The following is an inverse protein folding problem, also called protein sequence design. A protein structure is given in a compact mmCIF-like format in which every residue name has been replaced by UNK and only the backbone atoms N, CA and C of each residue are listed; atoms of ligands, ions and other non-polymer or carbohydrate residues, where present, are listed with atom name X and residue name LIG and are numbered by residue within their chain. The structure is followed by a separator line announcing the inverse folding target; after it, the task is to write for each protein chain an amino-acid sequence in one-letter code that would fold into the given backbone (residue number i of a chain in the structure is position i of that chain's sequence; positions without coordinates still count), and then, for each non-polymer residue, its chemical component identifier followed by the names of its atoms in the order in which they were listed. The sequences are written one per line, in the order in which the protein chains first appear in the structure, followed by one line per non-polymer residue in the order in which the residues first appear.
data_IF_026248436058
#
_entry.id   IF_026248436058
#
_cell.length_a   1.000
_cell.length_b   1.000
_cell.length_c   1.000
_cell.angle_alpha   90.00
_cell.angle_beta   90.00
_cell.angle_gamma   90.00
#
_symmetry.space_group_name_H-M   'P 1'
#
loop_
_entity.id
_entity.type
_entity.pdbx_description
1 polymer ?
#
# COMPACT_ATOMS: atom_id res chain seq x y z
N UNK A 1 -15.12 13.94 9.16
CA UNK A 1 -14.55 12.76 9.07
C UNK A 1 -13.03 12.77 8.53
N UNK A 2 -12.07 12.32 9.26
CA UNK A 2 -10.71 12.41 8.36
C UNK A 2 -10.91 10.50 7.69
N UNK A 3 -10.46 11.57 6.22
CA UNK A 3 -10.45 10.50 4.86
C UNK A 3 -9.20 9.54 5.36
N UNK A 4 -9.01 8.26 5.65
CA UNK A 4 -7.83 7.60 6.30
C UNK A 4 -7.29 7.39 4.96
N UNK A 5 -6.74 8.26 4.37
CA UNK A 5 -5.77 7.94 3.10
C UNK A 5 -4.88 6.71 2.95
N UNK A 6 -4.53 6.34 3.97
CA UNK A 6 -3.29 5.29 3.97
C UNK A 6 -4.22 4.16 4.75
N UNK A 7 -5.14 3.83 5.28
CA UNK A 7 -5.97 2.66 5.67
C UNK A 7 -5.17 2.80 7.34
N UNK A 8 -4.88 3.59 7.71
CA UNK A 8 -3.92 3.79 9.10
C UNK A 8 -2.53 2.49 9.20
N UNK A 9 -2.11 2.40 10.65
CA UNK A 9 -0.91 1.54 10.35
C UNK A 9 -1.55 -0.31 9.91
N UNK A 10 -0.60 -0.85 9.26
CA UNK A 10 -0.47 -2.19 8.72
C UNK A 10 -0.87 -3.01 9.71
N UNK A 11 -0.12 -2.70 10.87
CA UNK A 11 -0.31 -3.87 12.50
C UNK A 11 -0.61 -2.78 13.42
N UNK A 12 -1.81 -2.09 13.50
CA UNK A 12 -2.78 -1.63 14.89
C UNK A 12 -1.79 -2.43 15.47
N UNK A 13 -1.41 -0.94 17.00
CA UNK A 13 -1.66 -1.59 18.57
C UNK A 13 -2.15 -0.93 19.47
N UNK A 14 -2.22 -1.04 20.43
CA UNK A 14 -3.03 -0.21 21.52
C UNK A 14 -2.15 0.34 22.24
N UNK A 15 -2.17 1.68 22.29
CA UNK A 15 -1.57 3.06 23.24
C UNK A 15 -1.33 1.45 24.40
N UNK A 16 0.00 2.08 24.74
CA UNK A 16 0.45 1.61 26.33
C UNK A 16 1.00 2.63 27.12
N UNK A 17 0.49 2.85 27.99
CA UNK A 17 0.90 3.65 29.69
C UNK A 17 2.65 3.31 29.48
N UNK A 18 3.11 4.64 29.54
CA UNK A 18 4.55 4.73 29.98
C UNK A 18 4.85 4.64 31.35
N UNK A 19 6.05 4.01 31.85
CA UNK A 19 6.12 3.65 33.29
C UNK A 19 6.11 5.40 33.92
N UNK A 20 6.42 6.49 33.17
CA UNK A 20 6.23 7.78 33.19
C UNK A 20 5.04 8.08 32.87
N UNK A 21 3.68 7.52 32.75
CA UNK A 21 1.92 8.10 32.47
C UNK A 21 1.99 8.86 31.61
N UNK A 22 3.43 8.51 30.46
CA UNK A 22 3.15 9.00 29.58
C UNK A 22 2.25 7.98 28.04
N UNK A 23 1.82 8.49 27.60
CA UNK A 23 1.19 7.40 26.25
C UNK A 23 2.05 7.63 25.14
N UNK A 24 2.76 6.28 24.86
CA UNK A 24 3.53 5.95 23.73
C UNK A 24 2.85 5.47 22.76
N UNK A 25 2.98 7.04 21.65
CA UNK A 25 1.81 6.32 20.33
C UNK A 25 3.47 5.25 20.21
N UNK A 26 2.39 3.86 19.62
CA UNK A 26 3.04 2.71 18.95
C UNK A 26 3.80 2.79 17.23
N UNK A 27 5.02 2.49 17.49
CA UNK A 27 5.97 3.19 16.42
C UNK A 27 4.78 3.17 15.18
N UNK A 28 5.21 4.23 14.35
CA UNK A 28 4.36 4.52 13.42
C UNK A 28 4.04 3.32 12.12
N UNK A 29 5.46 2.92 12.28
CA UNK A 29 5.27 1.78 10.93
C UNK A 29 4.92 1.80 10.04
N UNK A 30 4.47 1.39 9.19
CA UNK A 30 4.28 0.43 7.74
C UNK A 30 2.99 0.87 7.59
N UNK A 31 2.12 1.85 6.84
CA UNK A 31 0.71 1.71 6.24
C UNK A 31 0.26 0.45 6.15
N UNK A 32 -1.24 1.09 5.98
CA UNK A 32 -2.10 -0.53 5.71
C UNK A 32 -2.27 -0.65 4.08
N UNK A 33 -2.31 0.67 3.41
CA UNK A 33 -1.86 0.76 1.80
C UNK A 33 -0.28 0.43 1.64
N UNK A 34 0.37 0.48 1.88
CA UNK A 34 2.06 0.16 2.13
C UNK A 34 2.41 -1.39 2.02
N UNK A 35 1.39 -1.91 3.06
CA UNK A 35 1.45 -3.48 3.32
C UNK A 35 1.12 -4.02 2.01
N UNK A 36 -0.27 -3.38 1.80
CA UNK A 36 -1.56 -4.18 0.66
C UNK A 36 -0.59 -4.29 -1.23
N UNK A 37 0.66 -3.03 -1.09
CA UNK A 37 0.89 -2.66 -2.55
C UNK A 37 2.03 -3.35 -2.59
N UNK A 38 3.03 -3.70 -0.91
CA UNK A 38 3.95 -4.31 -1.20
C UNK A 38 3.91 -6.24 -1.53
N UNK A 39 2.64 -6.75 -1.09
CA UNK A 39 2.16 -7.91 -0.95
C UNK A 39 1.71 -8.02 -2.82
N UNK A 40 0.96 -7.12 -3.41
CA UNK A 40 0.38 -6.97 -4.58
C UNK A 40 1.72 -7.18 -5.42
N UNK A 41 2.35 -5.86 -5.54
CA UNK A 41 4.24 -6.16 -6.16
C UNK A 41 4.84 -7.36 -6.04
N UNK A 42 4.79 -8.17 -4.89
CA UNK A 42 5.27 -9.44 -4.65
C UNK A 42 4.70 -10.40 -5.61
N UNK A 43 3.88 -10.43 -5.50
CA UNK A 43 2.30 -12.02 -6.29
C UNK A 43 3.03 -11.25 -8.09
N UNK A 44 2.91 -9.95 -8.34
CA UNK A 44 3.14 -9.17 -9.70
C UNK A 44 4.23 -9.83 -10.05
N UNK A 45 5.73 -9.71 -8.41
CA UNK A 45 6.74 -9.49 -9.77
C UNK A 45 6.71 -11.55 -9.52
N UNK A 46 6.55 -12.08 -8.93
CA UNK A 46 6.44 -13.61 -9.25
C UNK A 46 5.67 -14.54 -10.70
N UNK A 47 5.48 -13.23 -11.09
CA UNK A 47 4.66 -13.73 -12.58
C UNK A 47 5.30 -13.41 -13.86
N UNK A 48 5.83 -14.51 -14.63
CA UNK A 48 6.27 -14.40 -15.89
C UNK A 48 5.63 -13.42 -16.82
N UNK A 49 4.29 -13.17 -16.48
CA UNK A 49 3.24 -12.41 -17.08
C UNK A 49 2.86 -11.07 -16.56
N UNK A 50 3.50 -10.58 -15.72
CA UNK A 50 3.60 -8.95 -15.19
C UNK A 50 3.53 -7.67 -16.53
N UNK A 51 4.34 -8.27 -17.30
CA UNK A 51 4.65 -6.95 -18.17
C UNK A 51 3.39 -7.05 -19.44
N UNK A 52 2.38 -8.36 -19.58
CA UNK A 52 1.58 -8.22 -20.08
C UNK A 52 0.46 -7.86 -20.08
N UNK A 53 0.48 -7.77 -18.18
CA UNK A 53 -1.04 -6.95 -17.49
C UNK A 53 -0.43 -5.05 -17.25
N UNK A 54 1.10 -5.06 -17.43
CA UNK A 54 0.91 -3.33 -17.07
C UNK A 54 1.81 -2.81 -18.67
N UNK A 55 1.84 -3.50 -19.47
CA UNK A 55 2.39 -2.32 -20.99
C UNK A 55 0.86 -1.44 -21.17
N UNK A 56 0.01 -1.77 -21.16
CA UNK A 56 -1.08 -0.63 -21.62
C UNK A 56 -1.63 0.09 -20.60
N UNK A 57 -0.52 -0.05 -19.03
CA UNK A 57 -0.89 1.07 -17.81
C UNK A 57 0.36 2.46 -17.60
N UNK A 58 0.86 1.58 -18.58
CA UNK A 58 2.37 2.81 -18.77
C UNK A 58 2.93 3.22 -19.96
N UNK A 59 2.67 4.70 -20.13
CA UNK A 59 2.73 4.93 -21.81
C UNK A 59 4.37 5.56 -21.76
N UNK A 60 5.24 4.95 -21.54
CA UNK A 60 6.57 4.92 -21.20
C UNK A 60 7.42 3.97 -22.37
N UNK A 61 8.14 3.94 -23.15
CA UNK A 61 8.96 2.93 -23.76
C UNK A 61 10.07 2.38 -22.76
N UNK A 62 10.04 0.76 -23.16
CA UNK A 62 10.22 -0.35 -22.20
C UNK A 62 12.48 -0.14 -21.91
N UNK A 63 12.64 0.83 -21.11
CA UNK A 63 13.65 0.78 -19.92
C UNK A 63 13.53 0.38 -18.94
N UNK A 64 14.42 -0.28 -17.75
CA UNK A 64 14.02 -1.20 -16.77
C UNK A 64 13.38 -0.05 -15.52
N UNK A 65 13.82 1.22 -15.82
CA UNK A 65 13.22 1.69 -14.92
C UNK A 65 11.26 2.41 -15.31
N UNK A 66 11.27 2.28 -16.29
CA UNK A 66 9.89 2.82 -16.29
C UNK A 66 9.11 1.45 -16.31
N UNK A 67 9.78 0.37 -16.85
CA UNK A 67 8.99 -1.07 -16.05
C UNK A 67 8.46 -0.73 -14.14
N UNK A 68 9.50 -0.88 -13.61
CA UNK A 68 9.75 -0.55 -12.06
C UNK A 68 9.06 -0.04 -11.54
N UNK A 69 8.45 1.64 -12.68
CA UNK A 69 7.82 2.37 -12.15
C UNK A 69 6.40 1.90 -12.31
N UNK A 70 5.74 1.40 -13.38
CA UNK A 70 4.50 0.88 -13.96
C UNK A 70 4.16 -0.39 -12.66
N UNK A 71 4.65 -1.40 -12.18
CA UNK A 71 4.89 -2.38 -11.45
C UNK A 71 4.12 -1.60 -10.15
N UNK A 72 5.46 -0.54 -9.33
CA UNK A 72 4.63 0.09 -8.14
C UNK A 72 3.25 1.02 -8.46
N UNK A 73 3.22 1.80 -9.40
CA UNK A 73 2.01 2.38 -9.52
C UNK A 73 0.29 1.89 -9.60
N UNK A 74 0.61 0.24 -10.01
CA UNK A 74 -0.44 -0.74 -9.89
C UNK A 74 -0.33 -1.79 -9.00
N UNK A 75 0.27 -1.60 -8.42
CA UNK A 75 0.54 -2.34 -7.03
C UNK A 75 -0.60 -1.08 -5.71
N UNK A 76 0.16 -0.07 -5.73
CA UNK A 76 -0.40 1.43 -5.36
C UNK A 76 -1.98 1.16 -5.49
N UNK A 77 -2.27 1.01 -7.06
CA UNK A 77 -3.86 1.19 -7.41
C UNK A 77 -4.73 0.13 -6.52
N UNK A 78 -4.03 -0.92 -6.87
CA UNK A 78 -4.94 -2.41 -5.94
C UNK A 78 -5.10 -1.99 -4.81
N UNK A 79 -4.04 -1.31 -3.91
CA UNK A 79 -3.80 -1.27 -2.74
C UNK A 79 -5.26 0.07 -2.32
N UNK A 80 -5.51 1.01 -3.11
CA UNK A 80 -6.42 1.56 -2.86
C UNK A 80 -7.73 1.35 -2.94
N UNK A 81 -7.41 0.31 -4.36
CA UNK A 81 -9.38 -0.52 -4.13
C UNK A 81 -9.83 -1.19 -3.30
N UNK A 82 -8.16 -1.80 -2.76
CA UNK A 82 -8.46 -3.05 -1.53
C UNK A 82 -8.99 -2.18 -0.34
N UNK A 83 -8.86 -0.36 -0.11
CA UNK A 83 -9.13 0.18 1.05
C UNK A 83 -10.68 0.78 0.64
N UNK A 84 -10.82 0.78 -0.46
CA UNK A 84 -12.30 1.33 -0.65
C UNK A 84 -12.83 -0.02 -0.71
N UNK A 85 -12.98 -1.15 -1.00
CA UNK A 85 -13.56 -2.20 -1.05
C UNK A 85 -14.08 -2.48 0.78
N UNK A 86 -12.99 -2.41 1.24
CA UNK A 86 -13.43 -2.35 2.95
C UNK A 86 -13.98 -1.13 3.13
N UNK A 87 -14.44 -0.13 2.58
CA UNK A 87 -15.01 0.70 3.27
C UNK A 87 -14.43 2.03 3.83
N UNK A 88 -12.90 2.29 3.21
CA UNK A 88 -12.30 2.93 3.20
C UNK A 88 -13.09 4.83 3.73
N UNK A 89 -14.23 4.36 2.87
CA UNK A 89 -15.42 5.70 2.71
C UNK A 89 -16.66 5.62 3.31
N UNK A 90 -16.88 4.32 4.78
CA UNK A 90 -18.16 4.58 5.83
C UNK A 90 -17.93 5.42 6.54
N UNK A 91 -18.88 6.40 6.56
CA UNK A 91 -19.97 7.34 7.23
C UNK A 91 -19.70 6.71 8.82
#
# INVERSE_FOLDING_TARGET
MSKIETGGPAFPRPFHETVDGNFSIAQTGMSLRDFIATHALAGMLASDHIWEHIRGMTEIAPNDKAKRLGAARTAYAYADAMLAARGGDRD
#
